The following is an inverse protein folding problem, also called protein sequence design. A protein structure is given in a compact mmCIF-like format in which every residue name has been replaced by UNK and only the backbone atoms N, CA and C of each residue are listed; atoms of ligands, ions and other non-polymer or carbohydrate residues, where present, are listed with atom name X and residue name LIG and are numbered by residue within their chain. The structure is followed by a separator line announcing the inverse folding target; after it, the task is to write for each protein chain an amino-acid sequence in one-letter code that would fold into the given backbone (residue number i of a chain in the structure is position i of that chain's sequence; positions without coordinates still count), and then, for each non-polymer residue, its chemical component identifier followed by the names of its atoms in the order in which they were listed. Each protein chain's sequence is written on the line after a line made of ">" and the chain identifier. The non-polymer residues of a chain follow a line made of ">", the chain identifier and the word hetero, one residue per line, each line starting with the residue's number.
data_IF_924864797806
#
_entry.id   IF_924864797806
#
_cell.length_a   1.000
_cell.length_b   1.000
_cell.length_c   1.000
_cell.angle_alpha   90.00
_cell.angle_beta   90.00
_cell.angle_gamma   90.00
#
_symmetry.space_group_name_H-M   'P 1'
#
loop_
_entity.id
_entity.type
_entity.pdbx_description
1 polymer ?
#
# COMPACT_ATOMS: atom_id res chain seq x y z
N UNK A 1 -14.41 4.48 5.65
CA UNK A 1 -13.19 4.10 5.21
C UNK A 1 -12.15 5.34 5.56
N UNK A 2 -10.90 5.21 6.42
CA UNK A 2 -9.80 5.97 6.12
C UNK A 2 -8.59 5.82 5.37
N UNK A 3 -8.33 6.68 4.47
CA UNK A 3 -7.12 6.48 3.22
C UNK A 3 -6.34 6.98 3.87
N UNK A 4 -5.24 6.39 4.18
CA UNK A 4 -3.39 6.73 4.68
C UNK A 4 -2.71 6.66 3.35
N UNK A 5 -2.45 8.47 2.74
CA UNK A 5 -1.63 8.55 1.94
C UNK A 5 -0.52 9.00 1.93
N UNK A 6 0.74 8.24 1.24
CA UNK A 6 2.42 8.74 1.61
C UNK A 6 2.70 8.36 0.34
N UNK A 7 3.94 9.63 0.61
CA UNK A 7 4.65 9.68 -1.30
C UNK A 7 6.40 9.04 -0.54
N UNK A 8 6.30 8.00 -1.62
CA UNK A 8 7.65 7.18 -1.56
C UNK A 8 8.21 6.94 -2.58
N UNK A 9 9.47 7.36 -2.61
CA UNK A 9 10.20 7.37 -3.97
C UNK A 9 9.84 7.85 -5.07
N UNK A 10 8.74 8.77 -5.08
CA UNK A 10 8.23 9.66 -6.24
C UNK A 10 6.92 8.72 -7.12
N UNK A 11 6.31 7.55 -6.04
CA UNK A 11 4.83 7.10 -5.85
C UNK A 11 3.86 7.88 -4.39
N UNK A 12 2.94 7.79 -5.31
CA UNK A 12 2.40 7.58 -4.17
C UNK A 12 1.47 6.10 -3.64
N UNK A 13 1.94 6.31 -2.42
CA UNK A 13 0.91 4.97 -1.75
C UNK A 13 -0.01 5.13 -0.85
N UNK A 14 -1.05 4.94 -1.46
CA UNK A 14 -2.04 5.01 -0.68
C UNK A 14 -2.69 3.45 0.12
N UNK A 15 -3.05 3.29 1.16
CA UNK A 15 -3.46 2.43 2.21
C UNK A 15 -5.18 2.54 2.41
N UNK A 16 -5.64 1.78 2.30
CA UNK A 16 -6.91 2.17 3.00
C UNK A 16 -7.27 0.60 3.63
N UNK A 17 -7.85 0.77 5.17
CA UNK A 17 -8.13 -0.64 5.59
C UNK A 17 -9.81 -0.75 5.96
N UNK A 18 -9.81 -2.34 5.67
CA UNK A 18 -11.24 -2.63 5.58
C UNK A 18 -11.79 -3.78 7.20
N UNK A 19 -12.25 -3.67 7.93
CA UNK A 19 -12.47 -4.60 9.08
C UNK A 19 -13.75 -5.47 8.00
N UNK A 20 -13.28 -6.54 8.16
CA UNK A 20 -14.06 -7.91 7.74
C UNK A 20 -14.97 -8.45 9.22
N UNK A 21 -16.17 -7.89 9.31
CA UNK A 21 -16.63 -8.79 10.41
C UNK A 21 -17.21 -9.73 10.40
N UNK A 22 -17.10 -10.79 9.76
CA UNK A 22 -17.21 -12.34 9.27
C UNK A 22 -16.29 -13.21 10.01
N UNK A 23 -15.03 -12.47 9.86
CA UNK A 23 -13.59 -13.24 10.30
C UNK A 23 -13.18 -12.05 11.25
N UNK A 24 -13.69 -11.37 11.91
CA UNK A 24 -13.07 -10.43 12.76
C UNK A 24 -11.70 -10.27 12.40
N UNK A 25 -11.03 -9.73 11.15
CA UNK A 25 -9.96 -9.59 10.84
C UNK A 25 -9.88 -8.11 9.83
N UNK A 26 -8.96 -7.53 10.24
CA UNK A 26 -8.57 -6.31 9.52
C UNK A 26 -7.61 -6.66 7.76
N UNK A 27 -7.97 -6.26 6.71
CA UNK A 27 -7.65 -6.09 5.82
C UNK A 27 -7.02 -4.84 4.74
N UNK A 28 -6.02 -4.97 4.80
CA UNK A 28 -5.05 -3.97 4.31
C UNK A 28 -5.16 -3.35 2.48
N UNK A 29 -5.69 -2.78 2.28
CA UNK A 29 -5.45 -2.74 0.34
C UNK A 29 -4.59 -1.58 0.52
N UNK A 30 -3.64 -1.59 -0.23
CA UNK A 30 -2.71 -0.64 -0.67
C UNK A 30 -2.87 -0.33 -2.40
N UNK A 31 -2.40 1.05 -3.06
CA UNK A 31 -2.39 1.23 -3.88
C UNK A 31 -1.18 1.60 -4.48
N UNK A 32 -0.29 1.99 -5.38
CA UNK A 32 0.69 2.64 -5.89
C UNK A 32 0.36 3.34 -6.88
N UNK A 33 0.42 4.49 -7.16
CA UNK A 33 0.34 5.28 -7.98
C UNK A 33 2.02 6.33 -8.48
N UNK A 34 1.78 6.27 -9.73
CA UNK A 34 3.12 6.65 -10.35
C UNK A 34 3.06 8.55 -10.73
N UNK A 35 3.91 9.31 -10.87
CA UNK A 35 3.58 10.70 -11.10
C UNK A 35 3.13 11.36 -11.48
N UNK A 36 2.18 9.85 -12.65
CA UNK A 36 0.99 10.97 -13.56
C UNK A 36 -0.35 10.41 -12.71
N UNK A 37 -0.18 9.80 -11.39
CA UNK A 37 -1.22 9.49 -10.79
C UNK A 37 -2.13 8.90 -11.32
N UNK A 38 -1.71 7.15 -11.82
CA UNK A 38 -1.76 6.72 -12.60
C UNK A 38 -1.56 5.28 -11.38
N UNK A 39 -2.53 3.94 -11.14
CA UNK A 39 -2.50 3.29 -10.50
C UNK A 39 -1.45 2.27 -11.10
N UNK A 40 -0.67 2.02 -10.72
CA UNK A 40 0.34 0.97 -11.41
C UNK A 40 0.89 -0.11 -10.61
N UNK A 41 0.34 -0.01 -9.65
CA UNK A 41 -0.24 -1.23 -8.99
C UNK A 41 -0.97 -1.28 -7.60
N UNK A 42 -1.84 -2.72 -7.42
CA UNK A 42 -2.59 -2.80 -6.47
C UNK A 42 -2.82 -3.78 -5.55
N UNK A 43 -2.84 -3.96 -4.47
CA UNK A 43 -2.88 -5.86 -4.06
C UNK A 43 -3.42 -5.05 -2.32
N UNK A 44 -3.78 -6.69 -1.75
CA UNK A 44 -3.84 -6.60 -0.21
C UNK A 44 -2.73 -7.02 0.08
N UNK A 45 -2.54 -6.51 1.76
CA UNK A 45 -1.70 -7.56 2.56
C UNK A 45 -2.67 -8.65 3.02
N UNK A 46 -2.00 -9.52 3.79
CA UNK A 46 -2.74 -10.58 4.74
C UNK A 46 -3.31 -10.00 5.79
N UNK A 47 -4.38 -10.33 6.06
CA UNK A 47 -5.58 -9.98 6.66
C UNK A 47 -4.80 -10.71 8.34
N UNK A 48 -5.29 -9.64 9.05
CA UNK A 48 -4.32 -9.67 10.82
C UNK A 48 -5.92 -9.11 11.95
N UNK A 49 -5.12 -9.11 13.15
CA UNK A 49 -6.51 -9.04 14.24
C UNK A 49 -6.09 -7.55 14.73
N UNK A 50 -5.44 -6.93 14.13
CA UNK A 50 -5.29 -5.44 14.49
C UNK A 50 -4.88 -4.21 13.36
N UNK A 51 -6.28 -3.24 13.47
CA UNK A 51 -5.93 -1.95 12.53
C UNK A 51 -4.55 -1.41 12.35
N UNK A 52 -3.86 -1.66 13.63
CA UNK A 52 -2.79 -0.72 12.99
C UNK A 52 -1.31 -1.96 12.78
N UNK A 53 -1.37 -3.27 12.78
CA UNK A 53 -0.77 -4.17 12.03
C UNK A 53 -1.09 -4.22 10.79
N UNK A 54 -2.71 -4.30 10.77
CA UNK A 54 -3.14 -4.05 8.65
C UNK A 54 -2.46 -3.00 8.28
N UNK A 55 -2.20 -1.89 9.17
CA UNK A 55 -1.70 -0.52 8.33
C UNK A 55 -0.38 -0.26 7.97
N UNK A 56 0.04 -1.06 9.14
CA UNK A 56 1.47 -1.32 8.75
C UNK A 56 2.29 -2.48 7.57
N UNK A 57 1.30 -3.61 7.77
CA UNK A 57 1.68 -4.72 6.66
C UNK A 57 1.70 -3.89 5.19
N UNK A 58 0.33 -3.16 5.16
CA UNK A 58 -0.05 -2.38 3.42
C UNK A 58 1.22 -1.64 3.63
N UNK A 59 1.76 -0.76 4.38
CA UNK A 59 3.07 0.26 4.19
C UNK A 59 3.92 -0.36 3.50
N UNK A 60 4.29 -1.87 4.03
CA UNK A 60 4.98 -2.34 4.26
C UNK A 60 5.35 -3.01 2.78
N UNK A 61 4.07 -4.16 2.70
CA UNK A 61 4.22 -4.37 1.17
C UNK A 61 4.19 -3.40 -0.14
N UNK A 62 3.61 -2.43 -0.08
CA UNK A 62 3.66 -1.04 -1.20
C UNK A 62 4.86 -0.66 -1.20
N UNK A 63 5.65 -0.68 0.00
CA UNK A 63 7.18 0.35 0.01
C UNK A 63 8.04 -1.10 -0.61
N UNK A 64 8.01 -2.39 -0.13
CA UNK A 64 8.68 -3.45 -1.11
C UNK A 64 8.20 -3.61 -2.48
N UNK A 65 7.46 -3.05 -2.68
CA UNK A 65 7.36 -2.99 -4.22
C UNK A 65 7.53 -2.12 -5.02
N UNK A 66 7.76 -0.75 -4.44
CA UNK A 66 8.59 0.21 -4.96
C UNK A 66 9.96 -0.28 -4.43
N UNK A 67 10.36 -0.68 -3.71
CA UNK A 67 11.75 -1.02 -3.61
C UNK A 67 11.96 -2.06 -4.87
N UNK A 68 11.35 -2.93 -5.11
CA UNK A 68 11.39 -3.86 -5.94
C UNK A 68 11.34 -3.18 -7.88
N UNK A 69 10.89 -2.32 -7.63
CA UNK A 69 10.66 -1.77 -8.71
C UNK A 69 11.46 -1.14 -9.51
N UNK A 70 12.11 -1.83 -10.82
CA UNK A 70 13.06 -1.15 -11.15
C UNK A 70 13.07 0.32 -11.87
N UNK A 71 12.15 0.72 -12.50
CA UNK A 71 12.26 2.50 -12.47
C UNK A 71 12.26 3.18 -11.24
N UNK A 72 11.65 3.03 -10.07
CA UNK A 72 11.66 3.31 -8.85
C UNK A 72 12.93 3.41 -8.52
N UNK A 73 14.31 2.32 -9.12
CA UNK A 73 15.80 2.13 -8.46
C UNK A 73 16.16 3.51 -9.40
N UNK A 74 15.78 3.68 -10.99
CA UNK A 74 16.21 4.42 -11.80
C UNK A 74 15.94 5.89 -11.80
N UNK A 75 16.23 6.71 -10.70
CA UNK A 75 16.48 8.02 -10.48
C UNK A 75 16.78 8.16 -12.15
N UNK A 76 16.46 8.33 -12.95
CA UNK A 76 16.99 8.97 -14.52
C UNK A 76 15.73 9.35 -15.18
N UNK A 77 15.35 10.47 -15.23
CA UNK A 77 14.35 11.17 -15.89
C UNK A 77 15.31 12.14 -16.83
#
# INVERSE_FOLDING_TARGET
>A
MKIDQTEYKGYKVMVSLEHDDTVNLWNGRYRILDRENVVVYESFSPPVADEAEARSAAHAEARAWVDDDPDALSGTH
#
